data_IF_612628150613
#
_entry.id   IF_612628150613
#
_cell.length_a   1.000
_cell.length_b   1.000
_cell.length_c   1.000
_cell.angle_alpha   90.00
_cell.angle_beta   90.00
_cell.angle_gamma   90.00
#
_symmetry.space_group_name_H-M   'P 1'
#
loop_
_entity.id
_entity.type
_entity.pdbx_description
1 polymer ?
#
# COMPACT_ATOMS: atom_id res chain seq x y z
N UNK A 1 -58.08 -22.45 53.91
CA UNK A 1 -56.92 -21.34 53.85
C UNK A 1 -57.24 -20.79 51.99
N UNK A 2 -57.98 -19.90 52.05
CA UNK A 2 -57.98 -19.65 49.92
C UNK A 2 -57.32 -18.57 49.69
N UNK A 3 -56.50 -19.68 48.87
CA UNK A 3 -55.28 -19.66 47.60
C UNK A 3 -55.66 -18.73 46.54
N UNK A 4 -57.01 -18.54 46.22
CA UNK A 4 -58.16 -18.20 45.21
C UNK A 4 -57.55 -16.92 44.88
N UNK A 5 -57.47 -15.70 46.44
CA UNK A 5 -57.33 -14.15 46.16
C UNK A 5 -55.83 -14.16 45.89
N UNK A 6 -55.17 -14.90 46.37
CA UNK A 6 -53.75 -14.10 46.34
C UNK A 6 -53.22 -14.85 44.35
N UNK A 7 -54.23 -15.75 44.15
CA UNK A 7 -53.62 -16.38 42.85
C UNK A 7 -54.25 -15.33 42.04
N UNK A 8 -55.30 -14.56 41.99
CA UNK A 8 -55.83 -13.50 40.90
C UNK A 8 -54.96 -12.09 41.02
N UNK A 9 -54.33 -12.12 42.17
CA UNK A 9 -54.02 -10.53 42.36
C UNK A 9 -52.35 -10.51 41.70
N UNK A 10 -51.71 -11.75 41.94
CA UNK A 10 -50.56 -12.16 41.47
C UNK A 10 -50.57 -12.69 39.72
N UNK A 11 -51.64 -12.64 39.31
CA UNK A 11 -52.29 -12.79 37.51
C UNK A 11 -52.68 -11.25 37.16
N UNK A 12 -52.81 -10.86 37.68
CA UNK A 12 -53.13 -8.72 37.41
C UNK A 12 -51.94 -8.22 37.45
N UNK A 13 -51.04 -8.59 38.58
CA UNK A 13 -49.61 -8.26 38.52
C UNK A 13 -49.01 -8.29 37.34
N UNK A 14 -49.02 -9.69 37.34
CA UNK A 14 -47.85 -10.50 35.89
C UNK A 14 -48.31 -9.54 35.09
N UNK A 15 -49.48 -9.42 34.41
CA UNK A 15 -49.93 -8.77 33.14
C UNK A 15 -49.63 -7.47 32.93
N UNK A 16 -49.83 -6.45 34.35
CA UNK A 16 -49.46 -5.34 34.45
C UNK A 16 -47.90 -4.91 34.04
N UNK A 17 -47.14 -5.70 34.99
CA UNK A 17 -45.59 -6.22 34.34
C UNK A 17 -45.32 -6.20 32.90
N UNK A 18 -46.25 -6.95 32.12
CA UNK A 18 -45.99 -7.77 31.19
C UNK A 18 -46.02 -6.57 29.73
N UNK A 19 -47.21 -5.61 30.12
CA UNK A 19 -47.63 -4.60 29.40
C UNK A 19 -46.75 -3.61 29.58
N UNK A 20 -46.02 -3.05 30.92
CA UNK A 20 -45.32 -2.10 30.97
C UNK A 20 -44.08 -2.20 30.11
N UNK A 21 -43.66 -3.57 30.12
CA UNK A 21 -42.39 -3.99 29.26
C UNK A 21 -42.70 -4.01 28.03
N UNK A 22 -43.46 -4.44 27.70
CA UNK A 22 -43.82 -3.97 26.26
C UNK A 22 -43.82 -2.91 25.76
N UNK A 23 -44.67 -1.53 26.19
CA UNK A 23 -44.64 0.03 26.42
C UNK A 23 -43.35 -0.08 26.32
N UNK A 24 -42.34 -0.20 27.07
CA UNK A 24 -40.87 0.37 27.22
C UNK A 24 -39.72 -0.01 25.73
N UNK A 25 -40.47 -1.69 25.92
CA UNK A 25 -39.97 -2.21 24.46
C UNK A 25 -39.89 -0.96 22.93
N UNK A 26 -40.96 -1.37 23.08
CA UNK A 26 -41.54 -0.62 21.82
C UNK A 26 -41.25 0.90 21.46
N UNK A 27 -41.13 1.86 22.70
CA UNK A 27 -40.74 3.10 22.79
C UNK A 27 -38.53 3.23 22.15
N UNK A 28 -38.11 2.08 22.84
CA UNK A 28 -37.24 1.78 22.71
C UNK A 28 -36.79 1.49 20.92
N UNK A 29 -37.89 0.51 20.28
CA UNK A 29 -37.56 0.17 18.87
C UNK A 29 -37.78 1.58 18.30
N UNK A 30 -38.85 2.36 18.58
CA UNK A 30 -39.00 3.58 17.68
C UNK A 30 -37.33 4.71 18.14
N UNK A 31 -37.18 4.87 19.30
CA UNK A 31 -36.07 5.77 19.45
C UNK A 31 -34.35 5.50 19.66
N UNK A 32 -33.70 5.32 18.94
CA UNK A 32 -32.27 4.88 18.89
C UNK A 32 -31.56 5.61 19.85
N UNK A 33 -32.03 6.41 20.50
CA UNK A 33 -31.10 7.51 21.44
C UNK A 33 -31.12 7.03 22.62
N UNK A 34 -32.20 6.02 22.86
CA UNK A 34 -32.58 5.16 24.19
C UNK A 34 -31.50 4.12 23.63
N UNK A 35 -30.73 3.86 24.84
CA UNK A 35 -30.16 1.94 24.67
C UNK A 35 -30.98 0.82 25.20
N UNK A 36 -30.66 -0.10 23.93
CA UNK A 36 -31.15 -0.79 24.13
C UNK A 36 -30.85 -2.10 25.37
N UNK A 37 -30.72 -1.44 26.36
CA UNK A 37 -30.20 -2.69 27.15
C UNK A 37 -31.01 -2.74 28.45
N UNK A 38 -30.87 -3.91 29.90
CA UNK A 38 -31.63 -4.43 30.48
C UNK A 38 -31.97 -3.05 31.64
N UNK A 39 -30.88 -2.35 31.83
CA UNK A 39 -31.21 -1.38 32.67
C UNK A 39 -31.84 -0.26 32.50
N UNK A 40 -31.39 0.24 31.15
CA UNK A 40 -32.99 0.91 30.68
C UNK A 40 -34.12 0.63 30.75
N UNK A 41 -34.63 -0.83 30.15
CA UNK A 41 -35.48 -1.51 30.26
C UNK A 41 -36.04 -1.32 31.65
N UNK A 42 -35.43 -1.79 32.35
CA UNK A 42 -36.10 -1.52 33.80
C UNK A 42 -36.44 -0.28 34.18
N UNK A 43 -35.43 1.19 33.84
CA UNK A 43 -35.76 2.01 34.33
C UNK A 43 -37.19 2.74 33.35
N UNK A 44 -37.45 2.22 31.95
CA UNK A 44 -38.85 2.56 31.13
C UNK A 44 -39.64 1.72 31.85
N UNK A 45 -39.79 0.63 32.10
CA UNK A 45 -41.36 -0.18 32.81
C UNK A 45 -41.60 0.08 33.80
N UNK A 46 -40.63 0.90 34.75
CA UNK A 46 -40.89 0.61 36.28
C UNK A 46 -39.93 -0.33 37.33
N UNK A 47 -39.22 -1.38 36.66
CA UNK A 47 -39.46 -2.78 37.39
C UNK A 47 -38.39 -2.98 37.62
N UNK A 48 -38.06 -3.55 38.91
CA UNK A 48 -36.33 -3.95 38.99
C UNK A 48 -35.98 -5.03 38.27
N UNK A 49 -34.87 -5.13 37.61
CA UNK A 49 -33.95 -5.91 36.69
C UNK A 49 -33.80 -7.26 36.74
N UNK A 50 -34.12 -7.85 37.99
CA UNK A 50 -34.14 -9.05 38.10
C UNK A 50 -35.57 -9.59 37.57
N UNK A 51 -36.76 -8.89 37.39
CA UNK A 51 -37.64 -9.48 36.57
C UNK A 51 -37.67 -9.26 35.52
N UNK A 52 -36.88 -8.40 34.69
CA UNK A 52 -36.73 -8.84 33.33
C UNK A 52 -35.88 -10.19 32.92
N UNK A 53 -34.78 -10.36 33.61
CA UNK A 53 -33.85 -11.30 33.81
C UNK A 53 -35.00 -13.02 34.47
N UNK A 54 -35.58 -13.03 35.12
CA UNK A 54 -36.92 -14.10 35.22
C UNK A 54 -37.64 -14.22 33.98
N UNK A 55 -37.96 -13.29 33.14
CA UNK A 55 -38.98 -13.73 32.63
C UNK A 55 -38.40 -14.06 30.95
N UNK A 56 -37.06 -13.32 30.92
CA UNK A 56 -36.15 -13.81 29.37
C UNK A 56 -36.72 -13.62 28.20
N UNK A 57 -38.17 -13.15 27.71
CA UNK A 57 -38.55 -12.61 26.21
C UNK A 57 -38.09 -10.89 26.29
N UNK A 58 -38.37 -10.25 27.47
CA UNK A 58 -37.65 -8.95 27.55
C UNK A 58 -36.23 -8.82 26.78
N UNK A 59 -35.34 -9.92 27.32
CA UNK A 59 -34.02 -9.91 27.02
C UNK A 59 -33.89 -9.99 25.75
N UNK A 60 -34.62 -11.23 24.84
CA UNK A 60 -34.92 -11.25 23.36
C UNK A 60 -35.04 -10.41 22.75
N UNK A 61 -35.79 -9.88 23.12
CA UNK A 61 -36.50 -8.63 22.12
C UNK A 61 -35.39 -7.41 22.05
N UNK A 62 -34.78 -6.91 22.97
CA UNK A 62 -33.28 -6.29 23.07
C UNK A 62 -32.28 -6.54 22.76
N UNK A 63 -32.09 -8.09 22.14
CA UNK A 63 -31.05 -8.58 21.26
C UNK A 63 -30.99 -8.05 19.70
N UNK A 64 -33.01 -8.50 19.32
CA UNK A 64 -33.58 -8.32 18.08
C UNK A 64 -33.55 -6.62 17.62
N UNK A 65 -33.42 -5.40 19.07
CA UNK A 65 -34.01 -4.13 18.75
C UNK A 65 -32.26 -3.57 18.27
N UNK A 66 -31.58 -3.98 18.72
CA UNK A 66 -29.88 -3.84 18.55
C UNK A 66 -29.54 -4.64 17.01
N UNK A 67 -30.01 -5.62 16.50
CA UNK A 67 -29.66 -6.21 15.58
C UNK A 67 -30.18 -5.74 14.62
N UNK A 68 -31.39 -5.16 14.81
CA UNK A 68 -32.20 -4.18 13.52
C UNK A 68 -31.55 -2.97 13.54
N UNK A 69 -31.31 -2.10 14.55
CA UNK A 69 -30.46 -1.28 14.44
C UNK A 69 -29.02 -1.10 13.78
N UNK A 70 -28.31 -2.04 14.23
CA UNK A 70 -27.17 -2.73 13.35
C UNK A 70 -26.73 -2.65 11.94
N UNK A 71 -28.14 -3.55 11.70
CA UNK A 71 -28.54 -3.62 10.32
C UNK A 71 -28.97 -2.29 9.33
N UNK A 72 -29.83 -1.35 10.33
CA UNK A 72 -30.05 -0.39 9.77
C UNK A 72 -28.66 1.21 9.44
N UNK A 73 -27.68 1.06 10.39
CA UNK A 73 -26.82 1.59 10.48
C UNK A 73 -25.86 1.43 8.81
N UNK A 74 -25.70 -0.24 8.82
CA UNK A 74 -24.93 -0.40 7.77
C UNK A 74 -25.85 -0.75 6.46
N UNK A 75 -27.30 -0.57 6.01
CA UNK A 75 -27.50 -0.58 4.79
C UNK A 75 -27.65 0.95 4.47
N UNK A 76 -28.01 1.72 5.09
CA UNK A 76 -27.35 3.04 5.67
C UNK A 76 -25.89 3.70 5.04
N UNK A 77 -24.81 3.07 5.82
CA UNK A 77 -23.58 2.99 5.38
C UNK A 77 -23.34 2.43 3.94
N UNK A 78 -24.07 1.50 3.52
CA UNK A 78 -23.85 0.70 1.80
C UNK A 78 -24.14 1.47 0.78
N UNK A 79 -25.78 2.38 1.45
CA UNK A 79 -26.32 3.35 0.61
C UNK A 79 -25.62 4.32 0.23
N UNK A 80 -24.30 4.94 1.03
CA UNK A 80 -23.55 5.91 1.22
C UNK A 80 -22.51 5.61 -0.15
N UNK A 81 -22.10 4.44 0.25
CA UNK A 81 -20.94 3.90 -0.64
C UNK A 81 -21.51 4.02 -2.06
N UNK A 82 -22.55 3.54 -2.17
CA UNK A 82 -23.10 3.53 -3.88
C UNK A 82 -23.59 4.81 -4.25
N UNK A 83 -23.08 5.73 -3.81
CA UNK A 83 -23.66 7.63 -4.08
C UNK A 83 -22.79 7.92 -5.60
N UNK A 84 -21.44 7.34 -6.37
CA UNK A 84 -21.16 7.13 -6.92
C UNK A 84 -22.11 7.18 -8.15
N UNK A 85 -22.39 7.90 -9.24
CA UNK A 85 -23.17 7.49 -10.33
C UNK A 85 -22.33 6.68 -11.59
N UNK A 86 -22.97 5.80 -12.66
CA UNK A 86 -22.84 4.78 -13.65
C UNK A 86 -21.42 6.37 -14.20
N UNK A 87 -21.88 7.37 -14.40
CA UNK A 87 -21.51 8.44 -15.35
C UNK A 87 -20.39 9.03 -14.94
N UNK A 88 -20.09 9.64 -13.35
CA UNK A 88 -19.05 9.93 -12.18
C UNK A 88 -18.33 8.80 -12.45
N UNK A 89 -18.50 7.53 -12.10
CA UNK A 89 -17.30 6.64 -12.30
C UNK A 89 -16.48 6.22 -14.00
N UNK A 90 -17.53 6.32 -15.11
CA UNK A 90 -17.34 6.58 -16.07
C UNK A 90 -15.94 7.87 -16.71
N UNK A 91 -16.21 8.77 -15.77
CA UNK A 91 -15.88 10.30 -15.94
C UNK A 91 -13.90 9.92 -15.76
N UNK A 92 -14.08 9.80 -14.28
CA UNK A 92 -13.06 9.26 -13.95
C UNK A 92 -12.24 8.20 -14.36
N UNK A 93 -12.47 7.10 -15.07
CA UNK A 93 -12.25 5.97 -15.53
C UNK A 93 -11.11 6.95 -16.72
N UNK A 94 -11.94 7.67 -17.14
CA UNK A 94 -11.23 8.44 -18.66
C UNK A 94 -10.57 8.85 -18.34
N UNK A 95 -10.31 10.04 -17.37
CA UNK A 95 -9.44 10.66 -16.89
C UNK A 95 -8.26 9.72 -16.50
N UNK A 96 -8.20 8.38 -15.32
CA UNK A 96 -7.52 8.22 -15.20
C UNK A 96 -6.85 7.11 -16.49
N UNK A 97 -7.42 6.72 -17.51
CA UNK A 97 -6.99 6.11 -18.52
C UNK A 97 -6.00 7.18 -19.69
N UNK A 98 -6.46 8.89 -19.34
CA UNK A 98 -5.58 9.56 -19.62
C UNK A 98 -4.40 9.76 -19.43
N UNK A 99 -4.38 9.78 -18.05
CA UNK A 99 -3.03 10.14 -17.43
C UNK A 99 -1.88 8.79 -17.53
N UNK A 100 -2.34 7.47 -17.63
CA UNK A 100 -1.76 6.46 -17.31
C UNK A 100 -1.11 6.33 -18.90
N UNK A 101 -2.00 6.81 -19.76
CA UNK A 101 -1.52 6.79 -21.47
C UNK A 101 -0.40 7.65 -21.41
N UNK A 102 -0.78 8.74 -20.94
CA UNK A 102 0.46 10.07 -20.75
C UNK A 102 1.44 9.73 -20.12
N UNK A 103 1.63 8.88 -18.86
CA UNK A 103 2.82 8.36 -18.44
C UNK A 103 3.60 7.30 -19.06
N UNK A 104 3.12 6.59 -19.70
CA UNK A 104 3.37 5.02 -20.66
C UNK A 104 4.17 6.03 -21.92
N UNK A 105 3.55 7.07 -22.37
CA UNK A 105 4.20 7.14 -23.39
C UNK A 105 5.47 8.53 -23.44
N UNK A 106 5.31 9.72 -22.00
CA UNK A 106 7.10 9.98 -21.78
C UNK A 106 7.44 9.14 -21.09
N UNK A 107 7.69 7.54 -20.70
CA UNK A 107 8.64 6.83 -20.18
C UNK A 107 8.59 5.73 -21.58
N UNK A 108 8.32 6.25 -22.47
CA UNK A 108 8.40 5.17 -23.71
C UNK A 108 9.50 6.40 -24.81
N UNK A 109 9.54 7.61 -24.49
CA UNK A 109 10.24 8.39 -24.62
C UNK A 109 11.58 8.46 -24.09
N UNK A 110 11.66 8.57 -22.47
CA UNK A 110 12.92 8.75 -22.11
C UNK A 110 13.60 7.03 -22.23
N UNK A 111 13.11 6.22 -22.39
CA UNK A 111 13.44 4.78 -22.85
C UNK A 111 14.28 4.83 -23.98
N UNK A 112 13.59 5.67 -25.23
CA UNK A 112 14.32 5.65 -26.10
C UNK A 112 15.70 6.86 -26.33
N UNK A 113 15.08 7.77 -25.42
CA UNK A 113 16.18 8.77 -24.88
C UNK A 113 17.50 7.83 -24.39
N UNK A 114 17.45 7.28 -23.08
CA UNK A 114 18.57 6.46 -22.92
C UNK A 114 18.97 5.49 -23.89
N UNK A 115 18.17 4.76 -24.07
CA UNK A 115 18.80 3.66 -25.60
C UNK A 115 19.99 4.56 -26.57
N UNK A 116 19.76 5.59 -26.90
CA UNK A 116 20.29 7.11 -28.04
C UNK A 116 21.61 7.06 -27.27
N UNK A 117 21.29 7.13 -25.76
CA UNK A 117 22.87 7.90 -25.08
C UNK A 117 23.59 6.70 -24.63
N UNK A 118 23.06 5.35 -24.33
CA UNK A 118 23.81 4.38 -24.07
C UNK A 118 24.56 3.98 -25.30
N UNK A 119 23.79 3.90 -26.45
CA UNK A 119 24.51 3.64 -27.97
C UNK A 119 25.26 4.51 -28.15
N UNK A 120 25.34 5.63 -28.01
CA UNK A 120 26.56 6.94 -27.89
C UNK A 120 27.96 6.71 -26.94
N UNK A 121 27.45 6.30 -25.78
CA UNK A 121 28.26 6.12 -24.75
C UNK A 121 29.17 4.92 -25.29
N UNK A 122 29.04 3.88 -25.73
CA UNK A 122 29.27 2.54 -26.19
C UNK A 122 30.40 3.02 -27.24
N UNK A 123 29.83 3.63 -28.63
CA UNK A 123 30.95 3.96 -29.38
C UNK A 123 31.77 5.27 -29.25
N UNK A 124 32.06 6.00 -28.06
CA UNK A 124 32.70 6.50 -27.39
C UNK A 124 33.48 5.80 -26.82
N UNK A 125 33.03 4.53 -25.87
CA UNK A 125 34.08 4.21 -25.24
C UNK A 125 34.94 3.21 -26.38
N UNK A 126 34.42 2.50 -27.46
CA UNK A 126 34.78 1.85 -28.61
C UNK A 126 36.05 2.15 -29.01
N UNK A 127 35.66 3.86 -29.52
CA UNK A 127 36.35 4.33 -30.23
C UNK A 127 37.91 4.96 -29.31
N UNK A 128 37.74 4.81 -27.83
CA UNK A 128 38.78 5.66 -26.96
C UNK A 128 39.34 3.95 -26.29
N UNK A 129 39.25 3.11 -27.11
CA UNK A 129 40.00 1.34 -26.81
C UNK A 129 40.47 1.55 -28.06
N UNK A 130 40.03 1.93 -29.24
CA UNK A 130 40.85 1.71 -30.35
C UNK A 130 41.75 2.42 -30.53
N UNK A 131 41.66 3.80 -29.68
CA UNK A 131 43.02 4.59 -29.80
C UNK A 131 44.00 4.60 -29.02
N UNK A 132 43.42 4.00 -27.62
CA UNK A 132 44.20 3.16 -27.02
C UNK A 132 45.47 2.07 -27.11
N UNK A 133 44.86 1.27 -27.99
CA UNK A 133 45.14 -0.12 -28.33
C UNK A 133 46.20 0.73 -29.45
N UNK A 134 46.41 1.59 -30.37
CA UNK A 134 47.07 2.46 -31.12
C UNK A 134 48.48 3.18 -30.40
N UNK A 135 48.30 3.71 -29.86
CA UNK A 135 48.97 4.56 -28.88
C UNK A 135 49.91 3.67 -27.79
N UNK A 136 49.44 2.15 -27.74
CA UNK A 136 50.22 1.60 -26.84
C UNK A 136 51.14 0.50 -28.24
N UNK A 137 50.66 0.36 -29.22
CA UNK A 137 51.14 -0.39 -30.63
C UNK A 137 52.55 0.63 -30.70
N UNK A 138 51.97 2.13 -31.12
CA UNK A 138 53.03 3.09 -30.75
C UNK A 138 54.30 3.41 -30.32
N UNK A 139 54.01 3.38 -29.00
CA UNK A 139 54.70 3.11 -27.55
C UNK A 139 55.47 1.86 -27.68
N UNK A 140 55.06 0.82 -28.26
CA UNK A 140 55.80 -0.42 -28.05
C UNK A 140 57.09 -0.45 -29.53
N UNK A 141 56.63 0.46 -30.24
CA UNK A 141 57.37 0.10 -31.47
C UNK A 141 58.33 1.03 -31.46
N UNK A 142 58.72 2.47 -30.54
CA UNK A 142 59.16 3.50 -30.16
C UNK A 142 60.59 3.05 -29.07
N UNK A 143 59.77 1.96 -28.35
CA UNK A 143 60.87 1.31 -27.29
C UNK A 143 62.00 0.10 -27.81
N UNK A 144 61.00 -0.12 -29.19
CA UNK A 144 62.21 -1.21 -29.86
C UNK A 144 62.63 -0.51 -30.95
N UNK A 145 62.88 0.99 -31.10
CA UNK A 145 63.79 1.46 -32.04
C UNK A 145 64.67 2.15 -30.71
N UNK A 146 64.24 2.55 -29.62
CA UNK A 146 64.95 3.03 -28.56
C UNK A 146 66.21 1.84 -28.03
N UNK A 147 65.84 0.80 -27.95
CA UNK A 147 66.78 -0.64 -27.52
C UNK A 147 68.00 -0.97 -29.00
N UNK A 148 67.32 -0.53 -30.01
CA UNK A 148 68.05 -0.82 -31.70
C UNK A 148 69.39 0.18 -31.39
N UNK A 149 68.62 1.36 -31.50
CA UNK A 149 69.89 2.53 -31.24
C UNK A 149 70.99 2.40 -30.30
N UNK A 150 70.17 2.48 -29.07
CA UNK A 150 71.12 1.81 -28.04
C UNK A 150 72.35 0.88 -28.18
N UNK A 151 72.10 -0.23 -28.95
CA UNK A 151 72.79 -1.27 -28.77
C UNK A 151 73.81 -0.89 -29.99
N UNK A 152 72.84 -0.11 -31.46
CA UNK A 152 74.05 0.73 -32.23
C UNK A 152 75.41 1.67 -31.58
N UNK A 153 75.16 2.05 -30.79
CA UNK A 153 75.54 3.63 -29.97
C UNK A 153 76.80 2.41 -29.03
N UNK A 154 76.08 1.65 -28.59
CA UNK A 154 77.41 0.26 -27.56
C UNK A 154 78.38 -0.35 -28.64
N UNK A 155 77.89 -0.64 -29.44
CA UNK A 155 78.59 -1.27 -31.05
C UNK A 155 79.71 -0.14 -31.39
N UNK A 156 79.39 1.14 -31.73
CA UNK A 156 79.67 2.03 -32.42
C UNK A 156 81.47 2.50 -31.31
N UNK A 157 80.68 2.64 -29.91
CA UNK A 157 81.60 3.15 -29.00
C UNK A 157 82.83 2.22 -28.99
N UNK A 158 82.65 1.00 -28.70
CA UNK A 158 83.79 -0.76 -28.59
C UNK A 158 84.56 -0.13 -30.39
N UNK A 159 84.01 0.26 -31.66
CA UNK A 159 84.92 0.55 -32.63
C UNK A 159 85.60 1.55 -32.27
N UNK A 160 84.95 2.57 -31.70
CA UNK A 160 86.04 3.97 -32.11
C UNK A 160 87.04 3.26 -30.75
N UNK A 161 86.84 2.67 -29.55
CA UNK A 161 87.39 2.35 -28.66
C UNK A 161 88.86 1.54 -29.18
N UNK A 162 88.48 0.56 -30.25
CA UNK A 162 90.12 -0.32 -31.06
C UNK A 162 90.11 0.53 -31.71
N UNK A 163 89.95 1.72 -32.46
CA UNK A 163 90.89 2.26 -33.20
C UNK A 163 91.49 3.46 -32.61
N UNK A 164 90.96 4.07 -31.52
CA UNK A 164 92.20 4.74 -30.57
C UNK A 164 93.06 3.90 -30.01
N UNK A 165 93.23 2.65 -29.35
CA UNK A 165 93.87 1.65 -28.95
C UNK A 165 94.73 1.11 -30.13
N UNK A 166 94.44 1.07 -31.34
CA UNK A 166 95.29 0.61 -32.91
C UNK A 166 96.56 1.83 -32.92
N UNK A 167 95.89 3.44 -32.60
CA UNK A 167 96.83 4.32 -32.97
C UNK A 167 97.73 4.88 -31.96
N UNK A 168 97.16 4.37 -30.54
CA UNK A 168 98.15 4.60 -29.65
C UNK A 168 99.65 3.81 -28.94
N UNK A 169 99.26 2.85 -29.68
CA UNK A 169 100.66 1.77 -29.21
C UNK A 169 101.72 1.62 -30.55
#
# INVERSE_FOLDING_TARGET
>A
MSTAAYDAKNEENFEAVTLALDAALKKMEKDSSISANATQLAKLAGVHRNTIYHRVWPLERLQEIKAERAQQKNDEAAAKAQTRTPEELLELSRVEIVYWFTQVQDARAANTELLNNLRETEKARDMYMDDHQEALRVINQMRVNIRKLEHTIVVLQDEIQQLQGRMGG
#
